data_IF_824911533651
#
_entry.id   IF_824911533651
#
_cell.length_a   1.000
_cell.length_b   1.000
_cell.length_c   1.000
_cell.angle_alpha   90.00
_cell.angle_beta   90.00
_cell.angle_gamma   90.00
#
_symmetry.space_group_name_H-M   'P 1'
#
loop_
_entity.id
_entity.type
_entity.pdbx_description
1 polymer ?
#
# COMPACT_ATOMS: atom_id res chain seq x y z
N UNK A 1 -19.02 5.39 16.29
CA UNK A 1 -17.16 4.74 16.54
C UNK A 1 -16.21 6.27 16.34
N UNK A 2 -15.30 5.89 16.95
CA UNK A 2 -13.99 7.11 16.90
C UNK A 2 -13.55 6.08 15.91
N UNK A 3 -12.57 7.31 15.13
CA UNK A 3 -11.29 6.62 14.09
C UNK A 3 -10.74 5.60 15.07
N UNK A 4 -9.89 6.00 15.81
CA UNK A 4 -9.26 5.19 17.12
C UNK A 4 -9.74 4.24 17.31
N UNK A 5 -10.76 3.55 17.73
CA UNK A 5 -11.83 2.54 18.19
C UNK A 5 -11.31 1.19 16.84
N UNK A 6 -11.43 2.45 15.24
CA UNK A 6 -11.77 1.23 14.25
C UNK A 6 -10.45 0.68 14.11
N UNK A 7 -9.16 1.48 14.53
CA UNK A 7 -7.99 0.94 13.82
C UNK A 7 -7.52 -0.24 15.12
N UNK A 8 -8.06 -0.02 15.99
CA UNK A 8 -7.62 -1.07 17.40
C UNK A 8 -8.43 -1.87 17.35
N UNK A 9 -9.59 -1.96 16.89
CA UNK A 9 -10.26 -3.16 16.26
C UNK A 9 -9.57 -3.86 14.84
N UNK A 10 -8.95 -3.03 13.77
CA UNK A 10 -8.55 -4.03 12.75
C UNK A 10 -7.36 -4.34 13.19
N UNK A 11 -6.53 -4.20 13.98
CA UNK A 11 -5.23 -4.38 14.80
C UNK A 11 -5.79 -5.57 15.54
N UNK A 12 -6.89 -6.07 16.06
CA UNK A 12 -7.48 -6.92 16.85
C UNK A 12 -7.34 -8.71 15.74
N UNK A 13 -7.87 -7.72 14.24
CA UNK A 13 -8.78 -9.22 13.48
C UNK A 13 -7.32 -9.20 12.37
N UNK A 14 -6.11 -8.94 12.36
CA UNK A 14 -5.28 -8.80 11.18
C UNK A 14 -3.71 -8.85 11.79
N UNK A 15 -2.78 -9.59 11.68
CA UNK A 15 -1.26 -9.84 12.02
C UNK A 15 -0.65 -9.06 11.24
N UNK A 16 -1.14 -8.09 10.47
CA UNK A 16 0.00 -7.51 9.47
C UNK A 16 0.01 -5.60 10.04
N UNK A 17 0.68 -4.92 9.38
CA UNK A 17 0.65 -3.68 9.90
C UNK A 17 -0.47 -2.92 9.40
N UNK A 18 -0.61 -2.06 10.29
CA UNK A 18 -2.36 -0.89 9.79
C UNK A 18 -1.86 0.35 10.03
N UNK A 19 -2.12 1.17 8.54
CA UNK A 19 -1.60 2.30 8.45
C UNK A 19 -2.43 3.79 8.74
N UNK A 20 -1.88 3.96 9.89
CA UNK A 20 -3.02 5.43 10.57
C UNK A 20 -2.20 6.89 10.06
N UNK A 21 -3.32 7.46 9.01
CA UNK A 21 -2.83 8.82 8.47
C UNK A 21 -2.83 9.79 9.55
N UNK A 22 -1.84 10.67 9.44
CA UNK A 22 -2.29 12.46 10.06
C UNK A 22 -2.86 13.09 9.17
N UNK A 23 -3.52 14.21 9.78
CA UNK A 23 -4.30 14.81 9.34
C UNK A 23 -3.21 16.27 8.99
N UNK A 24 -2.51 16.75 9.99
CA UNK A 24 -1.78 17.77 9.78
C UNK A 24 -0.65 18.09 8.32
N UNK A 25 -0.03 18.95 8.17
CA UNK A 25 0.67 19.49 7.20
C UNK A 25 2.11 19.90 7.87
N UNK A 26 2.29 20.42 9.09
CA UNK A 26 3.39 20.96 9.39
C UNK A 26 4.09 20.43 10.16
N UNK A 27 5.02 20.39 10.44
CA UNK A 27 6.06 19.63 11.22
C UNK A 27 5.56 18.79 12.71
N UNK A 28 5.21 20.04 13.42
CA UNK A 28 5.30 19.67 14.77
C UNK A 28 4.05 18.91 15.11
N UNK A 29 2.59 19.41 14.13
CA UNK A 29 1.55 18.68 14.05
C UNK A 29 1.49 17.12 13.44
N UNK A 30 2.16 16.79 12.58
CA UNK A 30 3.03 15.61 12.10
C UNK A 30 3.25 14.95 13.00
N UNK A 31 4.35 15.21 13.98
CA UNK A 31 4.68 14.33 15.29
C UNK A 31 3.90 14.18 16.06
N UNK A 32 3.09 15.00 16.85
CA UNK A 32 2.64 15.12 17.93
C UNK A 32 1.17 13.93 17.66
N UNK A 33 0.72 14.03 15.98
CA UNK A 33 -0.37 12.96 15.57
C UNK A 33 0.11 11.67 15.08
N UNK A 34 1.02 11.81 14.60
CA UNK A 34 2.31 10.33 14.69
C UNK A 34 2.10 9.62 15.83
N UNK A 35 3.32 10.42 17.39
CA UNK A 35 3.30 9.58 18.23
C UNK A 35 2.04 9.41 18.86
N UNK A 36 1.25 10.03 18.58
CA UNK A 36 -0.33 9.66 19.47
C UNK A 36 -1.25 8.36 18.91
N UNK A 37 -0.70 8.38 17.38
CA UNK A 37 -0.88 7.24 16.67
C UNK A 37 -0.47 5.78 17.06
N UNK A 38 0.89 5.61 16.91
CA UNK A 38 1.67 5.23 17.09
C UNK A 38 1.50 4.50 18.61
N UNK A 39 1.30 5.47 19.59
CA UNK A 39 0.70 4.32 21.12
C UNK A 39 -0.50 3.81 21.09
N UNK A 40 -1.13 3.78 19.94
CA UNK A 40 -2.51 3.27 20.12
C UNK A 40 -2.48 1.72 20.23
N UNK A 41 -1.33 0.92 19.55
CA UNK A 41 -0.96 -0.46 19.08
C UNK A 41 0.49 -0.56 18.52
N UNK A 42 1.13 -1.81 18.30
CA UNK A 42 2.15 -2.06 18.20
C UNK A 42 2.80 -2.14 16.37
N UNK A 43 1.19 -2.11 16.39
CA UNK A 43 1.01 -2.95 14.57
C UNK A 43 1.05 -1.62 13.79
N UNK A 44 1.15 0.01 14.38
CA UNK A 44 0.20 1.32 13.54
C UNK A 44 1.75 1.60 12.89
N UNK A 45 1.04 1.46 11.62
CA UNK A 45 2.25 2.72 11.22
C UNK A 45 1.79 3.99 10.52
N UNK A 46 2.45 4.74 10.91
CA UNK A 46 2.00 6.14 10.61
C UNK A 46 2.27 6.84 8.76
N UNK A 47 1.09 6.70 8.60
CA UNK A 47 1.04 7.45 7.47
C UNK A 47 1.31 8.72 7.11
N UNK A 48 1.94 9.31 6.16
CA UNK A 48 2.46 10.97 6.11
C UNK A 48 2.74 10.87 5.04
N UNK A 49 1.90 12.19 4.40
CA UNK A 49 1.98 12.68 2.25
C UNK A 49 3.45 13.51 2.70
N UNK A 50 3.18 12.88 1.16
CA UNK A 50 4.93 13.54 0.68
C UNK A 50 4.83 15.01 0.86
N UNK A 51 4.88 15.94 1.26
CA UNK A 51 5.53 17.11 1.26
C UNK A 51 6.96 17.04 2.45
N UNK A 52 7.36 18.62 2.42
CA UNK A 52 9.00 19.21 3.03
C UNK A 52 8.48 18.14 4.59
N UNK A 53 7.50 19.03 5.19
CA UNK A 53 7.80 18.88 6.35
C UNK A 53 7.09 17.25 6.91
N UNK A 54 6.50 16.55 5.93
CA UNK A 54 6.17 15.09 5.99
C UNK A 54 7.41 13.75 5.88
N UNK A 55 8.55 14.66 5.05
CA UNK A 55 10.00 13.82 4.85
C UNK A 55 10.66 14.00 6.10
N UNK A 56 10.91 15.31 6.67
CA UNK A 56 11.21 15.74 7.93
C UNK A 56 10.90 14.81 9.08
N UNK A 57 9.62 14.47 9.11
CA UNK A 57 8.86 13.71 10.23
C UNK A 57 8.82 12.18 9.94
N UNK A 58 9.07 12.22 8.61
CA UNK A 58 9.66 10.37 8.23
C UNK A 58 11.24 9.83 9.07
N UNK A 59 12.33 11.08 8.48
CA UNK A 59 13.12 10.76 9.56
C UNK A 59 13.41 10.77 10.96
N UNK A 60 12.54 11.54 11.49
CA UNK A 60 12.47 11.40 13.10
C UNK A 60 11.79 10.49 13.37
N UNK A 61 10.89 9.79 12.53
CA UNK A 61 10.07 8.58 13.36
C UNK A 61 10.77 7.08 13.23
N UNK A 62 11.57 7.19 11.79
CA UNK A 62 12.86 6.18 11.53
C UNK A 62 13.55 6.09 12.64
N UNK A 63 14.24 7.20 13.00
CA UNK A 63 15.31 7.35 14.03
C UNK A 63 14.86 7.43 15.19
N UNK A 64 13.44 7.44 15.63
CA UNK A 64 12.37 6.50 16.73
C UNK A 64 12.49 4.98 16.64
N UNK A 65 12.63 4.57 15.11
CA UNK A 65 11.91 3.03 15.09
C UNK A 65 10.87 2.51 14.85
N UNK A 66 10.07 3.83 14.60
CA UNK A 66 8.84 3.86 14.42
C UNK A 66 8.50 3.63 13.10
N UNK A 67 7.61 2.53 12.70
CA UNK A 67 7.31 2.43 10.91
C UNK A 67 6.16 3.78 10.24
N UNK A 68 7.02 4.14 9.40
CA UNK A 68 5.82 5.16 8.55
C UNK A 68 5.83 4.32 7.06
N UNK A 69 4.94 5.26 6.68
CA UNK A 69 3.90 4.93 5.38
C UNK A 69 3.97 6.45 3.90
N UNK A 70 4.93 6.50 3.62
CA UNK A 70 4.71 7.57 2.72
C UNK A 70 3.94 7.76 1.71
N UNK A 71 2.88 8.55 1.92
CA UNK A 71 1.67 8.46 0.69
C UNK A 71 1.41 9.95 0.04
N UNK A 72 0.58 9.70 -1.26
CA UNK A 72 0.48 10.42 -2.26
C UNK A 72 1.80 10.93 -2.88
N UNK A 73 2.39 9.74 -3.33
CA UNK A 73 3.75 9.90 -4.35
C UNK A 73 3.09 9.35 -5.84
N UNK A 74 3.74 10.31 -6.45
CA UNK A 74 3.44 10.45 -7.55
C UNK A 74 4.68 10.52 -8.84
N UNK A 75 6.10 10.64 -8.01
CA UNK A 75 7.14 10.28 -8.94
C UNK A 75 8.00 9.22 -8.03
N UNK A 76 8.99 8.69 -8.95
CA UNK A 76 10.36 7.94 -8.75
C UNK A 76 10.96 8.63 -7.61
N UNK A 77 11.43 10.04 -8.33
CA UNK A 77 12.03 10.97 -7.12
C UNK A 77 11.56 11.21 -5.93
N UNK A 78 10.43 11.60 -5.69
CA UNK A 78 9.40 11.18 -4.29
C UNK A 78 9.64 9.95 -3.61
N UNK A 79 9.64 8.92 -4.69
CA UNK A 79 9.98 7.69 -3.64
C UNK A 79 11.08 7.60 -3.03
N UNK A 80 12.25 7.73 -4.07
CA UNK A 80 13.89 7.69 -3.69
C UNK A 80 13.96 8.66 -2.19
N UNK A 81 13.21 10.14 -2.16
CA UNK A 81 13.35 10.89 -1.02
C UNK A 81 13.17 10.27 0.39
N UNK A 82 11.40 9.46 -0.19
CA UNK A 82 11.31 8.52 0.90
C UNK A 82 11.49 7.82 1.45
N UNK A 83 12.37 6.84 0.56
CA UNK A 83 13.63 5.80 1.26
C UNK A 83 14.67 6.57 1.65
N UNK A 84 14.77 7.25 1.84
CA UNK A 84 16.39 8.37 2.13
C UNK A 84 15.92 8.76 2.91
N UNK A 85 14.69 8.88 3.71
CA UNK A 85 14.48 9.71 5.06
C UNK A 85 14.04 8.13 6.10
N UNK A 86 14.19 6.98 5.09
CA UNK A 86 14.03 5.85 6.27
C UNK A 86 12.38 5.33 6.20
N UNK A 87 11.73 5.56 5.33
CA UNK A 87 10.26 5.58 5.30
C UNK A 87 10.31 3.93 5.33
N UNK A 88 9.30 3.26 5.44
CA UNK A 88 9.41 1.94 6.11
C UNK A 88 8.08 1.16 4.41
N UNK A 89 7.35 1.86 4.42
CA UNK A 89 6.20 2.08 3.20
C UNK A 89 6.46 3.28 2.50
N UNK A 90 6.64 3.19 0.70
CA UNK A 90 6.36 4.20 0.08
C UNK A 90 4.95 3.42 -0.54
N UNK A 91 3.85 4.81 -0.96
CA UNK A 91 2.62 3.80 -1.60
C UNK A 91 2.51 5.53 -3.00
N UNK A 92 2.85 5.00 -3.56
CA UNK A 92 2.50 4.98 -4.93
C UNK A 92 0.72 5.18 -5.63
N UNK A 93 0.48 6.37 -6.33
CA UNK A 93 -1.02 6.32 -6.44
C UNK A 93 -1.18 6.05 -7.85
N UNK A 94 -1.14 4.70 -8.27
CA UNK A 94 -0.96 4.49 -9.84
C UNK A 94 -2.60 4.85 -10.55
N UNK A 95 -3.74 4.76 -9.63
CA UNK A 95 -4.71 5.07 -10.59
C UNK A 95 -4.75 6.52 -10.75
N UNK A 96 -4.53 7.32 -9.71
CA UNK A 96 -4.50 8.57 -10.31
C UNK A 96 -3.93 9.15 -11.28
N UNK A 97 -2.73 8.26 -11.75
CA UNK A 97 -2.22 8.64 -12.82
C UNK A 97 -2.91 8.64 -13.75
N UNK A 98 -3.24 7.28 -13.98
CA UNK A 98 -4.27 6.47 -15.05
C UNK A 98 -5.03 7.76 -15.25
N UNK A 99 -5.81 8.61 -14.22
CA UNK A 99 -7.37 9.24 -14.52
C UNK A 99 -7.10 10.51 -15.34
N UNK A 100 -5.07 10.77 -15.25
CA UNK A 100 -4.74 12.10 -16.16
C UNK A 100 -4.01 11.29 -17.66
N UNK A 101 -4.26 10.36 -17.99
CA UNK A 101 -3.70 9.78 -19.05
C UNK A 101 -1.75 9.46 -19.39
N UNK A 102 -1.66 9.25 -17.39
CA UNK A 102 0.14 8.65 -17.56
C UNK A 102 -0.16 7.42 -16.64
N UNK A 103 0.52 6.66 -17.30
CA UNK A 103 0.50 4.91 -16.99
C UNK A 103 1.39 4.92 -15.68
N UNK A 104 0.35 5.23 -14.47
CA UNK A 104 0.82 4.16 -13.10
C UNK A 104 1.30 3.41 -12.93
N UNK A 105 1.78 1.88 -13.60
CA UNK A 105 2.45 1.25 -13.35
C UNK A 105 4.28 1.25 -13.57
N UNK A 106 4.09 2.44 -14.87
CA UNK A 106 5.59 2.70 -15.11
C UNK A 106 6.28 3.37 -13.93
N UNK A 107 5.48 3.99 -13.07
CA UNK A 107 6.07 4.32 -11.52
C UNK A 107 6.24 3.51 -10.60
N UNK A 108 5.83 2.08 -10.73
CA UNK A 108 6.22 0.96 -10.04
C UNK A 108 7.32 0.64 -10.18
N UNK A 109 7.06 0.46 -11.80
CA UNK A 109 8.32 -0.23 -12.22
C UNK A 109 9.85 0.56 -12.01
N UNK A 110 10.18 2.45 -12.07
CA UNK A 110 10.85 2.82 -11.94
C UNK A 110 11.52 3.30 -10.49
N UNK A 111 9.88 2.74 -9.45
CA UNK A 111 10.95 2.61 -8.29
C UNK A 111 11.62 1.48 -7.64
N UNK A 112 10.67 0.41 -8.01
CA UNK A 112 11.51 -1.04 -8.29
C UNK A 112 13.22 -1.10 -8.61
N UNK A 113 12.99 -0.53 -9.79
CA UNK A 113 14.45 0.08 -10.43
C UNK A 113 15.50 0.26 -9.33
N UNK A 114 15.06 1.57 -8.90
CA UNK A 114 15.65 2.46 -8.15
C UNK A 114 15.97 1.39 -6.51
N UNK A 115 14.72 1.19 -6.29
CA UNK A 115 14.99 0.34 -4.61
C UNK A 115 16.11 -1.08 -4.98
N UNK A 116 16.01 -1.57 -6.29
CA UNK A 116 16.71 -3.31 -6.25
C UNK A 116 18.59 -2.54 -6.38
N UNK A 117 18.57 -1.15 -7.19
CA UNK A 117 19.98 -0.52 -7.47
C UNK A 117 20.54 -0.24 -6.60
N UNK A 118 20.02 0.22 -5.14
CA UNK A 118 20.80 0.43 -4.14
C UNK A 118 20.31 0.17 -3.00
N UNK A 119 19.59 -1.50 -2.96
CA UNK A 119 19.28 -1.99 -2.07
C UNK A 119 18.27 -1.91 -0.71
N UNK A 120 17.65 -0.63 -1.44
CA UNK A 120 16.73 -0.03 -0.21
C UNK A 120 16.05 -1.15 0.26
N UNK A 121 15.81 -0.94 1.64
CA UNK A 121 14.93 -1.93 2.72
C UNK A 121 13.08 -1.33 2.53
N UNK A 122 12.74 -0.34 1.86
CA UNK A 122 11.66 0.63 1.90
C UNK A 122 10.48 -0.37 1.04
N UNK A 123 9.41 -0.90 1.28
CA UNK A 123 8.89 -1.60 0.72
C UNK A 123 7.56 -0.58 -0.11
N UNK A 124 7.41 -1.07 -1.36
CA UNK A 124 6.60 -0.45 -2.44
C UNK A 124 4.96 -0.81 -1.86
N UNK A 125 4.04 -0.09 -1.32
CA UNK A 125 2.51 -0.25 -1.43
C UNK A 125 1.97 0.58 -2.37
N UNK A 126 1.63 -0.19 -3.38
CA UNK A 126 0.60 0.21 -4.41
C UNK A 126 -0.39 0.45 -4.33
N UNK A 127 -0.87 1.61 -4.42
CA UNK A 127 -2.12 2.30 -4.13
C UNK A 127 -2.71 3.03 -5.06
N UNK A 128 -4.48 3.59 -5.27
CA UNK A 128 -5.01 3.74 -5.69
C UNK A 128 -5.51 2.91 -6.86
N UNK A 129 -5.53 1.38 -6.18
CA UNK A 129 -5.80 0.46 -7.62
C UNK A 129 -7.11 0.51 -7.77
N UNK A 130 -7.60 0.02 -8.82
CA UNK A 130 -9.05 0.44 -9.92
C UNK A 130 -9.36 -0.75 -10.16
N UNK A 131 -8.41 -1.55 -10.43
CA UNK A 131 -8.84 -3.09 -11.17
C UNK A 131 -8.31 -4.44 -11.04
N UNK A 132 -8.42 -5.82 -11.30
CA UNK A 132 -8.16 -6.94 -11.15
C UNK A 132 -6.33 -6.81 -11.87
N UNK A 133 -6.60 -6.40 -13.14
CA UNK A 133 -5.21 -6.11 -13.59
C UNK A 133 -4.10 -5.05 -13.11
N UNK A 134 -4.20 -4.30 -12.49
CA UNK A 134 -3.71 -3.55 -11.72
C UNK A 134 -2.38 -4.29 -10.55
N UNK A 135 -3.56 -5.54 -9.75
CA UNK A 135 -2.85 -6.53 -8.79
C UNK A 135 -1.57 -7.06 -9.44
N UNK A 136 -2.41 -7.86 -10.65
CA UNK A 136 -1.43 -8.79 -11.42
C UNK A 136 -0.40 -8.15 -12.12
N UNK A 137 -0.37 -6.71 -12.29
CA UNK A 137 0.81 -6.26 -13.52
C UNK A 137 1.90 -5.37 -12.17
N UNK A 138 1.46 -4.73 -10.98
CA UNK A 138 2.05 -4.48 -9.80
C UNK A 138 2.79 -5.79 -9.14
N UNK A 139 2.12 -7.17 -9.46
CA UNK A 139 2.92 -8.79 -8.68
C UNK A 139 3.78 -8.41 -9.75
N UNK A 140 3.71 -8.60 -10.89
CA UNK A 140 5.01 -9.17 -11.84
C UNK A 140 5.66 -7.94 -11.87
N UNK A 141 5.41 -6.75 -12.12
CA UNK A 141 7.08 -5.99 -11.58
C UNK A 141 7.70 -5.81 -10.54
N UNK A 142 6.81 -6.33 -9.24
CA UNK A 142 7.34 -6.71 -7.64
C UNK A 142 6.81 -5.61 -6.98
N UNK A 143 5.60 -5.28 -7.19
CA UNK A 143 5.78 -4.03 -5.97
C UNK A 143 5.02 -5.53 -3.87
N UNK A 144 5.38 -5.17 -3.36
CA UNK A 144 5.37 -5.64 -2.32
C UNK A 144 4.64 -5.95 -1.97
N UNK A 145 3.26 -4.73 -2.17
CA UNK A 145 1.88 -4.57 -1.33
C UNK A 145 1.08 -4.03 -1.97
N UNK A 146 -0.23 -4.39 -2.00
CA UNK A 146 -1.27 -3.67 -2.68
C UNK A 146 -2.06 -3.18 -1.72
N UNK A 147 -2.75 -1.89 -1.79
CA UNK A 147 -4.50 -1.56 -1.07
C UNK A 147 -5.11 -1.15 -1.95
N UNK A 148 -6.28 -2.19 -2.25
CA UNK A 148 -7.20 -2.15 -2.90
C UNK A 148 -8.61 -2.15 -2.56
N UNK A 149 -9.15 -2.09 -3.51
CA UNK A 149 -10.73 -2.91 -3.13
C UNK A 149 -11.06 -4.41 -3.24
N UNK A 150 -11.91 -4.00 -2.42
CA UNK A 150 -12.13 -5.41 -2.10
C UNK A 150 -13.10 -6.30 -3.43
N UNK A 151 -13.75 -5.42 -4.22
CA UNK A 151 -14.22 -5.87 -5.26
C UNK A 151 -13.04 -6.44 -6.55
N UNK A 152 -11.76 -5.69 -6.61
CA UNK A 152 -10.46 -5.88 -7.61
C UNK A 152 -10.42 -7.46 -7.30
N UNK A 153 -10.37 -7.35 -5.79
CA UNK A 153 -9.59 -8.39 -5.04
C UNK A 153 -10.24 -10.01 -5.33
N UNK A 154 -11.41 -9.99 -5.12
CA UNK A 154 -12.59 -10.71 -6.08
C UNK A 154 -12.61 -10.89 -7.23
N UNK A 155 -11.94 -10.13 -7.71
CA UNK A 155 -12.48 -10.36 -9.27
C UNK A 155 -11.01 -11.01 -9.70
N UNK A 156 -10.04 -11.45 -9.39
CA UNK A 156 -9.07 -12.45 -9.14
C UNK A 156 -9.80 -13.64 -9.09
N UNK A 157 -10.19 -14.12 -8.72
CA UNK A 157 -11.08 -15.36 -8.38
C UNK A 157 -11.88 -15.70 -10.06
N UNK A 158 -12.67 -14.88 -10.56
CA UNK A 158 -13.38 -14.75 -11.25
C UNK A 158 -12.62 -15.33 -12.87
N UNK A 159 -12.70 -16.49 -13.62
CA UNK A 159 -12.35 -16.94 -14.82
C UNK A 159 -13.51 -17.73 -15.71
N UNK A 160 -13.63 -17.48 -16.56
CA UNK A 160 -14.72 -18.25 -17.67
C UNK A 160 -14.78 -19.97 -17.78
N UNK A 161 -13.29 -20.39 -18.39
CA UNK A 161 -13.13 -21.85 -18.00
C UNK A 161 -12.91 -22.66 -16.42
N UNK A 162 -12.40 -21.58 -15.44
CA UNK A 162 -13.27 -22.26 -14.05
C UNK A 162 -14.57 -22.59 -13.92
N UNK A 163 -15.32 -21.71 -14.30
CA UNK A 163 -17.10 -22.15 -14.19
C UNK A 163 -17.19 -23.00 -15.55
N UNK A 164 -16.77 -23.01 -16.11
CA UNK A 164 -17.16 -24.25 -17.39
C UNK A 164 -16.83 -25.28 -17.12
N UNK A 165 -15.07 -25.38 -16.73
CA UNK A 165 -14.88 -26.81 -15.54
C UNK A 165 -15.13 -27.25 -14.97
N UNK A 166 -15.33 -26.36 -13.56
CA UNK A 166 -16.98 -26.64 -12.88
C UNK A 166 -18.52 -27.62 -13.04
N UNK A 167 -18.71 -26.97 -14.18
CA UNK A 167 -19.77 -27.51 -14.59
C UNK A 167 -19.83 -28.81 -15.05
N UNK A 168 -18.76 -28.78 -16.10
CA UNK A 168 -18.55 -30.61 -16.75
C UNK A 168 -17.74 -31.44 -15.56
N UNK A 169 -16.98 -30.80 -14.84
CA UNK A 169 -16.69 -31.64 -13.77
C UNK A 169 -18.11 -32.28 -12.66
N UNK A 170 -18.68 -31.30 -12.61
CA UNK A 170 -19.94 -31.78 -12.16
C UNK A 170 -20.97 -32.69 -12.81
N UNK A 171 -21.08 -32.51 -14.15
CA UNK A 171 -21.77 -33.26 -14.76
C UNK A 171 -21.11 -34.35 -15.13
N UNK A 172 -20.27 -34.64 -15.19
CA UNK A 172 -19.62 -36.18 -15.69
C UNK A 172 -19.54 -36.78 -14.24
N UNK A 173 -19.00 -36.39 -12.86
CA UNK A 173 -19.82 -36.85 -11.42
C UNK A 173 -21.18 -37.44 -11.53
N UNK A 174 -22.49 -37.08 -11.97
CA UNK A 174 -23.61 -37.39 -11.71
C UNK A 174 -24.14 -38.45 -12.90
N UNK A 175 -23.23 -38.22 -14.10
CA UNK A 175 -23.30 -39.77 -15.11
C UNK A 175 -22.55 -40.85 -14.63
N UNK A 176 -21.61 -40.83 -13.59
CA UNK A 176 -20.87 -42.35 -13.62
C UNK A 176 -21.48 -42.72 -12.01
N UNK A 177 -22.83 -42.09 -11.57
CA UNK A 177 -23.34 -42.41 -10.59
C UNK A 177 -24.65 -42.93 -10.68
#
# INVERSE_FOLDING_TARGET
MCIRDSYLRICEIVDGDVSAEVISVDYDGIIKEGEALASLHDQIVIKVPMIEEGVKAIRYFSDKGLKTNCTLVFSSGQALLAAKAGATYVSPFIGRLDDISTDGLDLISDIRDIYDNYAYETQILAASIRHTMHIIDCAKIGADIITSPLSAIKGLLNHPLTDSGLQKFLSDYKKGN
#
